data_IF_590068348570
#
_entry.id   IF_590068348570
#
_cell.length_a   1.000
_cell.length_b   1.000
_cell.length_c   1.000
_cell.angle_alpha   90.00
_cell.angle_beta   90.00
_cell.angle_gamma   90.00
#
_symmetry.space_group_name_H-M   'P 1'
#
loop_
_entity.id
_entity.type
_entity.pdbx_description
1 polymer ?
#
# COMPACT_ATOMS: atom_id res chain seq x y z
N UNK A 1 -6.30 -4.17 43.32
CA UNK A 1 -7.55 -4.15 42.49
C UNK A 1 -6.22 -3.94 41.15
N UNK A 2 -6.17 -5.89 40.20
CA UNK A 2 -5.31 -5.61 39.09
C UNK A 2 -5.97 -4.94 38.15
N UNK A 3 -5.39 -3.31 37.77
CA UNK A 3 -5.58 -2.89 36.38
C UNK A 3 -5.11 -3.82 34.87
N UNK A 4 -6.32 -4.37 35.02
CA UNK A 4 -6.15 -5.00 33.58
C UNK A 4 -5.83 -3.72 32.23
N UNK A 5 -4.06 -4.20 32.30
CA UNK A 5 -4.14 -2.47 31.07
C UNK A 5 -4.42 -2.62 29.98
N UNK A 6 -5.55 -2.52 29.60
CA UNK A 6 -6.07 -2.39 28.21
C UNK A 6 -5.25 -2.52 27.22
N UNK A 7 -5.20 -3.10 26.17
CA UNK A 7 -4.27 -3.36 24.85
C UNK A 7 -4.36 -2.14 24.09
N UNK A 8 -3.61 -0.83 23.54
CA UNK A 8 -3.85 0.08 23.00
C UNK A 8 -4.56 0.13 21.66
N UNK A 9 -4.78 0.50 20.86
CA UNK A 9 -5.77 0.72 19.87
C UNK A 9 -5.11 0.57 19.03
N UNK A 10 -4.16 1.38 18.77
CA UNK A 10 -3.25 1.15 17.49
C UNK A 10 -1.74 0.67 18.27
N UNK A 11 -0.70 0.03 17.69
CA UNK A 11 0.80 -0.10 17.55
C UNK A 11 0.82 0.63 16.24
N UNK A 12 2.21 1.66 16.52
CA UNK A 12 2.59 2.08 15.45
C UNK A 12 4.33 1.66 15.55
N UNK A 13 4.48 0.75 14.14
CA UNK A 13 6.18 0.50 13.53
C UNK A 13 6.65 1.09 12.97
N UNK A 14 7.99 1.59 13.77
CA UNK A 14 8.78 2.37 13.21
C UNK A 14 10.40 1.65 12.88
N UNK A 15 10.97 1.02 11.72
CA UNK A 15 11.92 -0.22 11.61
C UNK A 15 12.85 1.31 11.96
N UNK A 16 14.01 0.99 12.39
CA UNK A 16 15.18 2.34 12.28
C UNK A 16 16.20 1.76 11.61
N UNK A 17 17.22 2.08 10.95
CA UNK A 17 18.49 2.02 10.34
C UNK A 17 19.36 3.59 10.19
N UNK A 18 20.25 3.76 10.70
CA UNK A 18 20.84 4.90 10.67
C UNK A 18 20.16 6.57 9.54
N UNK A 19 19.18 7.02 10.22
CA UNK A 19 18.30 8.17 9.84
C UNK A 19 19.26 9.15 9.99
N UNK A 20 19.11 10.52 9.57
CA UNK A 20 19.41 11.87 10.08
C UNK A 20 18.46 12.21 12.15
N UNK A 21 19.81 12.87 12.70
CA UNK A 21 19.12 12.82 13.79
C UNK A 21 17.51 13.63 13.77
N UNK A 22 17.75 14.75 12.31
CA UNK A 22 16.40 15.89 12.65
C UNK A 22 15.41 15.19 12.29
N UNK A 23 15.18 14.36 11.19
CA UNK A 23 14.68 13.51 10.47
C UNK A 23 13.93 12.37 11.52
N UNK A 24 15.04 12.01 12.55
CA UNK A 24 14.36 10.89 12.99
C UNK A 24 13.36 11.11 14.09
N UNK A 25 14.00 12.58 14.60
CA UNK A 25 12.71 13.13 15.72
C UNK A 25 11.35 14.06 15.18
N UNK A 26 11.57 14.23 14.11
CA UNK A 26 10.78 14.82 12.99
C UNK A 26 9.73 13.23 12.83
N UNK A 27 9.97 12.12 13.02
CA UNK A 27 9.07 11.10 12.86
C UNK A 27 8.33 11.12 14.32
N UNK A 28 9.07 10.63 15.19
CA UNK A 28 8.73 10.82 16.70
C UNK A 28 7.40 11.74 16.78
N UNK A 29 8.05 13.12 17.13
CA UNK A 29 7.16 14.02 17.06
C UNK A 29 6.19 13.83 16.61
N UNK A 30 5.92 13.29 15.25
CA UNK A 30 4.63 13.45 14.37
C UNK A 30 3.99 12.59 15.11
N UNK A 31 4.39 11.65 15.82
CA UNK A 31 3.35 10.54 16.65
C UNK A 31 2.68 11.18 17.75
N UNK A 32 3.89 11.47 18.85
CA UNK A 32 3.30 12.57 19.62
C UNK A 32 2.30 13.63 20.12
N UNK A 33 2.56 14.27 18.55
CA UNK A 33 1.64 15.08 18.73
C UNK A 33 -0.08 14.68 17.68
N UNK A 34 -0.34 13.59 18.04
CA UNK A 34 -1.19 12.46 17.07
C UNK A 34 -2.67 13.53 18.40
N UNK A 35 -3.72 13.53 17.81
CA UNK A 35 -5.06 13.89 18.89
C UNK A 35 -5.25 12.73 19.42
N UNK A 36 -5.36 11.12 18.68
CA UNK A 36 -5.83 10.44 19.28
C UNK A 36 -4.25 9.65 19.84
N UNK A 37 -4.68 9.47 21.29
CA UNK A 37 -4.04 9.18 22.46
C UNK A 37 -3.56 7.83 22.61
N UNK A 38 -4.63 6.67 22.22
CA UNK A 38 -4.70 6.01 22.48
C UNK A 38 -3.28 4.71 21.90
N UNK A 39 -2.30 4.85 21.37
CA UNK A 39 -1.30 4.49 21.01
C UNK A 39 -0.26 3.44 21.39
N UNK A 40 0.47 2.60 21.12
CA UNK A 40 1.88 2.67 21.42
C UNK A 40 2.86 2.72 20.30
N UNK A 41 4.26 3.38 20.17
CA UNK A 41 5.03 3.45 19.38
C UNK A 41 6.34 2.78 19.61
N UNK A 42 6.58 1.67 18.78
CA UNK A 42 7.58 0.86 18.88
C UNK A 42 8.76 1.28 17.50
N UNK A 43 10.24 1.62 18.07
CA UNK A 43 10.92 1.85 17.03
C UNK A 43 11.89 0.67 17.87
N UNK A 44 12.06 0.17 16.23
CA UNK A 44 13.38 -1.13 16.58
C UNK A 44 14.57 -0.55 15.56
N UNK A 45 15.47 -0.38 16.24
CA UNK A 45 17.07 0.03 15.74
C UNK A 45 17.04 -1.30 15.71
N UNK A 46 17.60 -1.52 13.84
CA UNK A 46 18.15 -2.54 13.23
C UNK A 46 20.34 -2.21 13.49
N UNK A 47 20.42 -2.01 14.33
CA UNK A 47 21.58 -1.97 15.03
C UNK A 47 22.31 -0.57 13.32
N UNK A 48 21.65 0.47 14.32
CA UNK A 48 22.09 1.73 13.31
C UNK A 48 23.80 1.90 13.93
N UNK A 49 24.00 2.47 12.52
CA UNK A 49 25.85 2.55 13.23
C UNK A 49 26.18 3.91 13.66
N UNK A 50 25.40 5.19 13.82
CA UNK A 50 25.40 6.83 14.27
C UNK A 50 25.01 6.38 15.38
N UNK A 51 26.50 7.12 16.28
CA UNK A 51 26.14 7.01 17.55
C UNK A 51 24.93 8.01 18.05
N UNK A 52 24.27 8.59 17.12
CA UNK A 52 22.92 9.94 17.72
C UNK A 52 21.98 8.84 17.72
N UNK A 53 21.43 8.10 16.83
CA UNK A 53 20.38 7.15 16.87
C UNK A 53 19.84 6.38 18.24
N UNK A 54 20.41 5.65 18.84
CA UNK A 54 19.81 5.02 20.22
C UNK A 54 19.77 5.98 21.45
N UNK A 55 20.56 6.98 21.22
CA UNK A 55 20.00 8.23 22.75
C UNK A 55 19.18 9.05 21.95
N UNK A 56 18.56 9.35 21.13
CA UNK A 56 17.35 9.66 20.45
C UNK A 56 16.12 8.65 20.86
N UNK A 57 16.59 7.60 20.65
CA UNK A 57 15.22 6.32 20.51
C UNK A 57 15.15 6.56 22.12
N UNK A 58 15.84 6.13 23.15
CA UNK A 58 16.10 6.01 24.46
C UNK A 58 15.89 7.43 24.82
N UNK A 59 15.47 8.46 24.94
CA UNK A 59 15.10 9.74 25.15
C UNK A 59 13.67 9.76 25.22
N UNK A 60 13.10 9.53 23.50
CA UNK A 60 11.71 9.72 23.41
C UNK A 60 11.21 8.31 24.67
N UNK A 61 11.86 7.19 25.04
CA UNK A 61 10.77 6.32 25.73
C UNK A 61 11.05 6.95 26.78
N UNK A 62 12.37 7.26 27.18
CA UNK A 62 12.16 8.20 28.67
C UNK A 62 11.32 9.30 28.84
N UNK A 63 10.87 9.90 28.21
CA UNK A 63 9.57 10.76 27.61
C UNK A 63 8.54 10.71 27.87
N UNK A 64 7.64 9.38 27.76
CA UNK A 64 6.85 9.21 26.99
C UNK A 64 6.30 7.28 27.38
N UNK A 65 5.84 6.75 27.87
CA UNK A 65 5.71 5.44 28.04
C UNK A 65 5.06 4.68 27.24
N UNK A 66 4.55 5.42 26.35
CA UNK A 66 3.62 4.79 25.10
C UNK A 66 5.02 4.20 24.44
N UNK A 67 6.18 4.64 24.14
CA UNK A 67 7.11 4.32 23.20
C UNK A 67 8.05 3.35 24.06
N UNK A 68 8.24 2.41 22.99
CA UNK A 68 9.15 1.32 23.26
C UNK A 68 10.43 1.02 22.65
N UNK A 69 11.14 0.99 22.85
CA UNK A 69 12.60 0.73 21.96
C UNK A 69 13.09 -0.87 22.03
N UNK A 70 13.19 -1.49 20.49
CA UNK A 70 13.76 -2.54 20.46
C UNK A 70 15.14 -2.21 20.15
N UNK A 71 16.17 -2.84 20.54
CA UNK A 71 17.82 -3.11 20.10
C UNK A 71 18.01 -4.10 19.47
N UNK A 72 18.17 -4.37 18.48
CA UNK A 72 19.08 -5.61 17.53
C UNK A 72 20.25 -5.75 17.90
N UNK A 73 20.97 -7.08 18.16
CA UNK A 73 22.11 -7.10 18.47
C UNK A 73 22.87 -6.99 16.91
N UNK A 74 21.84 -7.23 15.67
CA UNK A 74 22.78 -7.53 14.50
C UNK A 74 21.47 -6.73 13.18
N UNK A 75 22.59 -6.13 12.49
CA UNK A 75 21.54 -5.54 11.04
C UNK A 75 21.32 -6.75 10.48
N UNK A 76 19.47 -6.69 10.45
CA UNK A 76 18.72 -7.98 9.98
C UNK A 76 17.51 -7.10 8.76
N UNK A 77 18.05 -6.11 8.37
CA UNK A 77 17.00 -5.13 7.46
C UNK A 77 15.44 -5.18 7.69
N UNK A 78 15.18 -4.20 7.13
CA UNK A 78 13.87 -4.05 7.01
C UNK A 78 12.66 -4.76 7.77
N UNK A 79 13.14 -5.75 6.71
CA UNK A 79 11.84 -7.17 7.10
C UNK A 79 12.14 -8.09 8.87
N UNK A 80 13.29 -7.93 9.08
CA UNK A 80 13.33 -8.52 9.95
C UNK A 80 13.71 -7.49 11.40
N UNK A 81 13.39 -6.26 11.10
CA UNK A 81 13.19 -5.04 12.64
C UNK A 81 11.97 -5.24 12.10
N UNK A 82 10.85 -4.82 11.17
CA UNK A 82 9.50 -4.95 10.91
C UNK A 82 8.78 -6.23 11.89
N UNK A 83 9.41 -7.35 11.67
CA UNK A 83 8.69 -8.55 12.39
C UNK A 83 9.18 -8.35 14.10
N UNK A 84 10.27 -7.96 14.51
CA UNK A 84 10.42 -7.81 15.82
C UNK A 84 9.99 -6.47 16.25
N UNK A 85 9.02 -5.74 15.74
CA UNK A 85 7.94 -4.95 16.05
C UNK A 85 6.82 -5.33 16.00
N UNK A 86 6.64 -6.16 14.68
CA UNK A 86 4.97 -6.91 15.33
C UNK A 86 5.12 -8.03 16.38
N UNK A 87 6.01 -8.36 17.27
CA UNK A 87 5.84 -9.50 18.55
C UNK A 87 6.15 -8.53 19.28
N UNK A 88 6.30 -7.17 19.28
CA UNK A 88 5.98 -6.21 20.69
C UNK A 88 4.55 -5.21 20.16
N UNK A 89 3.45 -5.53 19.34
CA UNK A 89 2.60 -4.96 19.30
C UNK A 89 1.75 -5.61 19.83
N UNK A 90 1.01 -4.81 20.40
CA UNK A 90 -0.16 -4.90 21.57
C UNK A 90 -1.64 -4.20 21.03
N UNK A 91 -1.57 -3.26 19.87
CA UNK A 91 -2.96 -2.97 19.75
C UNK A 91 -3.45 -3.98 18.95
N UNK A 92 -4.82 -3.50 18.65
CA UNK A 92 -5.85 -3.95 17.98
C UNK A 92 -5.56 -3.47 16.31
N UNK A 93 -5.02 -2.33 16.23
CA UNK A 93 -4.47 -2.15 15.13
C UNK A 93 -3.18 -2.02 14.77
N UNK A 94 -2.28 -2.30 13.93
CA UNK A 94 -0.90 -2.08 13.02
C UNK A 94 -0.66 -0.94 11.99
N UNK A 95 -0.17 0.24 12.67
CA UNK A 95 0.29 1.39 11.58
C UNK A 95 1.88 1.18 10.91
N UNK A 96 1.89 1.22 9.87
CA UNK A 96 3.23 1.02 9.26
C UNK A 96 3.82 2.43 9.53
N UNK A 97 4.90 3.01 9.82
CA UNK A 97 5.58 4.38 9.78
C UNK A 97 7.19 4.08 9.57
N UNK A 98 7.80 4.59 8.53
CA UNK A 98 8.88 4.83 8.04
C UNK A 98 9.78 5.76 9.13
N UNK A 99 10.98 5.65 9.13
CA UNK A 99 11.70 6.11 10.30
C UNK A 99 11.92 7.69 9.70
N UNK A 100 11.74 7.70 8.27
CA UNK A 100 12.35 9.22 7.80
C UNK A 100 10.52 10.03 7.24
N UNK A 101 9.82 9.61 7.52
CA UNK A 101 8.28 10.14 6.84
C UNK A 101 7.92 10.51 8.15
N UNK A 102 6.33 11.21 8.11
CA UNK A 102 5.60 11.85 9.40
C UNK A 102 3.79 11.37 8.79
N UNK A 103 3.13 11.47 9.52
CA UNK A 103 1.92 11.23 9.66
C UNK A 103 1.34 12.60 10.28
N UNK A 104 0.52 13.11 9.44
CA UNK A 104 -0.88 13.69 9.66
C UNK A 104 -1.23 13.85 11.41
N UNK A 105 -1.49 15.31 11.88
CA UNK A 105 -1.49 15.01 13.47
C UNK A 105 -2.90 14.41 13.21
N UNK A 106 -4.07 14.31 13.13
CA UNK A 106 -5.44 13.33 13.19
C UNK A 106 -5.34 12.53 12.40
N UNK A 107 -3.82 11.61 11.87
CA UNK A 107 -3.96 10.45 11.09
C UNK A 107 -4.96 9.45 11.76
N UNK A 108 -4.66 9.29 13.50
CA UNK A 108 -4.97 7.93 13.72
C UNK A 108 -6.40 8.26 14.33
N UNK A 109 -6.88 9.55 14.93
CA UNK A 109 -7.87 10.13 14.57
C UNK A 109 -9.52 9.58 13.90
N UNK A 110 -8.44 10.39 12.28
CA UNK A 110 -9.25 9.29 11.23
C UNK A 110 -9.55 8.40 11.33
N UNK A 111 -8.34 7.45 10.88
CA UNK A 111 -8.52 5.91 10.95
C UNK A 111 -9.52 5.46 12.11
N UNK A 112 -9.69 5.46 12.92
CA UNK A 112 -10.37 5.17 14.49
C UNK A 112 -11.90 4.99 13.79
N UNK A 113 -11.58 6.93 13.39
CA UNK A 113 -13.36 6.86 13.30
C UNK A 113 -14.12 5.81 11.52
N UNK A 114 -12.88 5.77 10.65
CA UNK A 114 -13.40 4.67 9.71
C UNK A 114 -13.15 3.43 10.14
N UNK A 115 -12.52 3.10 11.17
CA UNK A 115 -12.82 1.49 11.75
C UNK A 115 -13.79 1.64 12.55
N UNK A 116 -14.94 2.39 13.18
CA UNK A 116 -15.77 2.52 14.05
C UNK A 116 -16.67 2.23 12.93
N UNK A 117 -16.84 3.20 11.63
CA UNK A 117 -17.99 3.23 10.72
C UNK A 117 -18.26 1.77 9.95
N UNK A 118 -16.81 0.79 9.82
CA UNK A 118 -16.58 -0.20 9.12
C UNK A 118 -15.59 -1.22 9.99
N UNK A 119 -16.95 -2.32 11.14
CA UNK A 119 -16.63 -2.86 11.75
C UNK A 119 -15.50 -4.34 11.28
N UNK A 120 -16.12 -4.34 10.09
CA UNK A 120 -15.18 -5.55 8.73
C UNK A 120 -13.88 -5.20 8.66
N UNK A 121 -13.54 -4.06 8.60
CA UNK A 121 -11.99 -3.19 8.20
C UNK A 121 -11.11 -3.81 8.76
N UNK A 122 -10.34 -5.03 7.86
CA UNK A 122 -9.16 -5.70 8.58
C UNK A 122 -7.58 -4.82 7.49
N UNK A 123 -7.88 -3.90 6.85
CA UNK A 123 -7.10 -3.09 6.23
C UNK A 123 -7.31 -1.94 5.65
N UNK A 124 -6.90 -0.54 5.53
CA UNK A 124 -7.03 0.56 5.58
C UNK A 124 -5.65 0.99 4.88
N UNK A 125 -5.88 1.94 3.95
CA UNK A 125 -5.05 2.76 3.37
C UNK A 125 -5.18 4.27 3.06
N UNK A 126 -4.30 5.44 3.01
CA UNK A 126 -4.68 6.73 3.45
C UNK A 126 -4.34 7.46 1.96
N UNK A 127 -4.71 8.22 1.21
CA UNK A 127 -3.63 9.35 0.28
C UNK A 127 -2.15 10.05 0.99
N UNK A 128 -1.48 10.15 0.49
CA UNK A 128 -0.18 10.53 0.59
C UNK A 128 -0.12 12.04 0.05
N UNK A 129 1.30 12.78 0.53
CA UNK A 129 1.62 13.52 -0.51
C UNK A 129 3.56 13.53 0.09
N UNK A 130 4.11 14.45 -0.76
CA UNK A 130 5.73 14.35 -0.70
C UNK A 130 5.83 15.71 0.05
N UNK A 131 6.91 15.45 0.93
CA UNK A 131 7.40 16.45 2.42
C UNK A 131 8.74 16.82 1.83
N UNK A 132 8.97 18.19 0.82
CA UNK A 132 10.04 17.99 0.71
C UNK A 132 11.20 18.83 1.32
N UNK A 133 12.69 19.31 1.10
CA UNK A 133 13.63 19.24 2.68
C UNK A 133 12.89 20.86 3.18
N UNK A 134 12.67 21.35 2.02
CA UNK A 134 12.62 23.09 2.45
C UNK A 134 11.16 22.97 2.94
N UNK A 135 10.31 22.27 3.70
CA UNK A 135 9.34 22.04 4.69
C UNK A 135 7.69 22.15 3.93
N UNK A 136 8.12 21.90 2.60
CA UNK A 136 6.79 21.99 2.12
C UNK A 136 6.19 20.48 1.12
N UNK A 137 4.74 20.56 1.11
CA UNK A 137 4.21 19.56 1.30
C UNK A 137 3.47 19.82 -0.54
N UNK A 138 4.39 18.44 -1.02
CA UNK A 138 4.05 18.84 -2.43
C UNK A 138 3.62 17.27 -3.37
N UNK A 139 3.13 17.28 -4.43
CA UNK A 139 2.66 16.05 -5.38
C UNK A 139 1.71 14.74 -4.58
N UNK A 140 0.59 15.45 -4.21
CA UNK A 140 -0.50 15.25 -3.54
C UNK A 140 -1.35 13.75 -4.00
N UNK A 141 -0.51 12.41 -3.72
CA UNK A 141 -1.24 10.85 -4.47
C UNK A 141 -2.93 10.95 -3.92
N UNK A 142 -4.14 10.99 -4.21
CA UNK A 142 -5.04 10.60 -4.86
C UNK A 142 -5.61 9.84 -4.84
N UNK A 143 -5.48 8.63 -4.19
CA UNK A 143 -5.53 7.20 -4.30
C UNK A 143 -7.44 6.63 -4.88
N UNK A 144 -7.35 5.77 -5.68
CA UNK A 144 -8.68 5.62 -5.58
C UNK A 144 -8.64 4.50 -4.92
N UNK A 145 -10.27 4.31 -4.86
CA UNK A 145 -11.14 3.20 -3.42
C UNK A 145 -10.29 2.02 -3.95
N UNK A 146 -10.54 0.84 -2.80
CA UNK A 146 -10.11 -1.02 -3.05
C UNK A 146 -10.14 -1.12 -4.54
N UNK A 147 -9.02 -1.32 -5.47
CA UNK A 147 -9.23 -1.99 -6.59
C UNK A 147 -8.26 -3.15 -6.82
N UNK A 148 -8.59 -4.36 -6.55
CA UNK A 148 -7.22 -5.51 -6.60
C UNK A 148 -6.88 -5.53 -7.98
N UNK A 149 -7.45 -5.18 -9.13
CA UNK A 149 -6.06 -4.98 -10.06
C UNK A 149 -5.65 -4.19 -10.45
N UNK A 150 -5.88 -2.86 -9.58
CA UNK A 150 -5.11 -1.83 -9.81
C UNK A 150 -4.00 -2.34 -8.62
N UNK A 151 -4.51 -3.29 -7.85
CA UNK A 151 -2.51 -2.79 -6.78
C UNK A 151 -2.18 -3.94 -7.39
N UNK A 152 -2.42 -5.30 -8.43
CA UNK A 152 -1.44 -6.32 -9.30
C UNK A 152 -0.76 -4.84 -9.79
N UNK A 153 -1.48 -4.29 -10.47
CA UNK A 153 -0.17 -3.88 -11.23
C UNK A 153 0.30 -2.56 -10.88
N UNK A 154 0.20 -2.02 -9.00
CA UNK A 154 1.07 -1.17 -8.63
C UNK A 154 0.86 -1.10 -7.42
N UNK A 155 1.68 -0.94 -6.70
CA UNK A 155 1.42 -0.83 -4.92
C UNK A 155 1.06 0.52 -5.07
N UNK A 156 -0.27 1.11 -4.89
CA UNK A 156 -0.56 1.93 -5.02
C UNK A 156 -1.73 2.22 -3.22
N UNK A 157 -1.27 1.41 -2.59
CA UNK A 157 -1.98 1.43 -1.27
C UNK A 157 -1.00 1.92 -0.28
N UNK A 158 0.38 1.84 -0.30
CA UNK A 158 1.10 2.39 0.32
C UNK A 158 1.81 3.83 0.20
N UNK A 159 1.66 5.04 1.27
CA UNK A 159 1.31 5.03 2.81
C UNK A 159 -0.16 5.51 2.58
N UNK A 160 -0.53 5.76 4.13
CA UNK A 160 -0.36 5.09 5.63
C UNK A 160 -1.06 3.75 5.40
N UNK A 161 -0.39 2.70 5.39
CA UNK A 161 -1.11 1.40 5.89
C UNK A 161 -1.36 1.04 7.20
N UNK A 162 -2.67 0.93 7.23
CA UNK A 162 -3.32 0.28 8.91
C UNK A 162 -4.29 -1.41 8.82
N UNK A 163 -3.43 -2.84 9.59
CA UNK A 163 -4.07 -3.40 9.44
C UNK A 163 -4.27 -3.75 10.57
N UNK A 164 -5.38 -4.56 10.93
CA UNK A 164 -5.89 -5.08 12.05
C UNK A 164 -5.17 -6.64 12.80
N UNK A 165 -4.61 -6.06 13.81
CA UNK A 165 -3.86 -7.16 14.13
C UNK A 165 -3.83 -8.53 13.86
N UNK A 166 -4.91 -8.96 14.19
CA UNK A 166 -5.08 -10.58 13.80
C UNK A 166 -4.93 -11.01 12.40
N UNK A 167 -5.25 -9.97 11.37
CA UNK A 167 -5.30 -10.02 10.00
C UNK A 167 -3.25 -10.40 9.91
N UNK A 168 -2.85 -9.78 10.45
CA UNK A 168 -1.37 -9.89 10.40
C UNK A 168 -0.66 -11.36 10.92
N UNK A 169 -1.25 -11.57 11.67
CA UNK A 169 -1.04 -12.92 12.78
C UNK A 169 -0.90 -14.22 12.25
N UNK A 170 -2.61 -14.27 11.54
CA UNK A 170 -2.93 -14.99 10.38
C UNK A 170 -2.50 -14.66 9.22
N UNK A 171 -1.34 -14.25 8.44
CA UNK A 171 -0.56 -14.32 7.29
C UNK A 171 0.73 -14.27 7.14
N UNK A 172 1.01 -13.82 8.76
CA UNK A 172 2.58 -14.75 8.95
C UNK A 172 3.67 -13.01 9.01
N UNK A 173 3.00 -11.92 8.95
CA UNK A 173 3.99 -10.58 9.47
C UNK A 173 4.59 -10.18 7.95
N UNK A 174 6.15 -9.84 7.99
CA UNK A 174 6.44 -9.45 6.99
C UNK A 174 7.65 -10.61 6.77
N UNK A 175 7.76 -11.10 5.37
CA UNK A 175 8.55 -12.62 4.35
C UNK A 175 10.03 -11.74 4.01
N UNK A 176 11.11 -12.79 4.21
CA UNK A 176 12.46 -12.59 3.86
C UNK A 176 12.12 -12.71 2.89
N UNK A 177 12.97 -11.86 2.00
CA UNK A 177 13.34 -11.97 0.24
C UNK A 177 12.66 -11.13 -0.69
N UNK A 178 11.71 -10.03 -0.11
CA UNK A 178 11.54 -8.94 -0.22
C UNK A 178 11.15 -7.18 -0.38
N UNK A 179 12.70 -7.34 0.33
CA UNK A 179 13.33 -6.33 1.00
C UNK A 179 12.69 -5.13 -0.57
N UNK A 180 12.99 -4.00 0.41
CA UNK A 180 12.81 -3.08 -0.96
C UNK A 180 11.26 -3.13 -1.55
N UNK A 181 10.04 -4.00 -1.25
CA UNK A 181 8.64 -4.05 -1.85
C UNK A 181 8.03 -5.34 -0.55
N UNK A 182 8.49 -5.27 0.69
CA UNK A 182 7.83 -6.04 1.57
C UNK A 182 6.74 -5.55 1.98
N UNK A 183 6.02 -4.32 1.99
CA UNK A 183 5.09 -3.70 2.25
C UNK A 183 4.02 -4.26 0.98
N UNK A 184 4.60 -3.87 0.30
CA UNK A 184 3.52 -4.89 -1.20
C UNK A 184 3.39 -6.17 -1.07
N UNK A 185 4.32 -7.62 -0.96
CA UNK A 185 3.61 -8.66 -0.20
C UNK A 185 2.79 -8.32 0.64
N UNK A 186 3.02 -7.83 1.62
CA UNK A 186 2.69 -7.89 2.97
C UNK A 186 0.89 -7.07 2.44
N UNK A 187 0.96 -6.28 1.86
CA UNK A 187 -0.87 -5.81 1.20
C UNK A 187 -1.08 -6.72 0.41
N UNK A 188 -0.24 -7.28 -0.41
CA UNK A 188 -1.16 -8.60 -1.23
C UNK A 188 -1.52 -9.20 -0.49
N UNK A 189 -0.90 -9.92 0.56
CA UNK A 189 -1.39 -11.35 1.44
C UNK A 189 -2.59 -11.14 2.39
N UNK A 190 -2.26 -9.55 2.65
CA UNK A 190 -3.42 -9.49 3.85
C UNK A 190 -4.92 -8.94 2.84
N UNK A 191 -4.58 -8.26 2.05
CA UNK A 191 -5.43 -8.66 0.77
C UNK A 191 -6.53 -9.47 0.42
N UNK A 192 -5.98 -10.78 0.16
CA UNK A 192 -6.09 -12.03 0.08
C UNK A 192 -6.79 -12.83 1.09
N UNK A 193 -7.00 -12.30 2.33
CA UNK A 193 -7.96 -12.43 3.85
C UNK A 193 -8.60 -11.59 4.44
N UNK A 194 -8.34 -9.93 4.07
CA UNK A 194 -9.19 -9.02 4.43
C UNK A 194 -11.11 -9.19 4.45
N UNK A 195 -11.62 -9.03 5.73
CA UNK A 195 -13.15 -9.19 4.99
C UNK A 195 -13.84 -7.76 4.50
N UNK A 196 -12.84 -6.49 5.09
CA UNK A 196 -13.01 -5.20 4.20
C UNK A 196 -11.56 -4.60 3.55
N UNK A 197 -11.06 -4.21 3.09
CA UNK A 197 -10.30 -3.14 2.63
C UNK A 197 -11.01 -1.67 2.36
N UNK A 198 -10.60 -0.74 3.18
CA UNK A 198 -11.18 0.93 3.31
C UNK A 198 -10.09 2.06 2.63
N UNK A 199 -10.26 2.66 1.61
CA UNK A 199 -9.86 4.23 1.62
C UNK A 199 -10.16 4.87 2.44
N UNK A 200 -9.26 5.58 2.89
CA UNK A 200 -9.73 6.62 3.75
C UNK A 200 -9.16 8.08 2.78
N UNK A 201 -9.88 8.95 2.32
CA UNK A 201 -9.78 9.87 0.77
C UNK A 201 -9.12 11.33 1.39
N UNK A 202 -7.88 11.14 2.92
CA UNK A 202 -7.42 11.86 3.08
C UNK A 202 -5.84 11.94 2.83
N UNK A 203 -5.42 12.72 2.65
CA UNK A 203 -3.85 13.12 3.07
C UNK A 203 -3.69 12.85 4.56
N UNK A 204 -3.12 11.45 4.98
CA UNK A 204 -2.65 11.22 6.27
C UNK A 204 -1.25 11.37 6.38
N UNK A 205 -0.29 10.81 5.32
CA UNK A 205 1.07 10.44 5.41
C UNK A 205 1.96 11.03 4.50
N UNK A 206 3.30 11.74 4.99
CA UNK A 206 4.04 12.61 4.32
C UNK A 206 5.69 11.97 3.98
N UNK A 207 5.45 11.54 2.76
CA UNK A 207 6.63 11.00 2.58
C UNK A 207 7.85 11.95 2.20
N UNK A 208 8.60 11.74 3.21
CA UNK A 208 10.19 12.85 3.32
C UNK A 208 10.91 12.48 1.88
N UNK A 209 11.23 13.17 1.11
CA UNK A 209 11.89 13.25 -0.05
C UNK A 209 13.54 13.59 0.37
N UNK A 210 14.56 12.29 0.19
CA UNK A 210 15.56 12.29 0.68
C UNK A 210 16.88 11.81 -0.22
N UNK A 211 17.55 12.63 -0.64
CA UNK A 211 18.35 12.18 -1.80
C UNK A 211 19.20 10.25 -1.73
N UNK A 212 18.69 10.07 -0.93
CA UNK A 212 18.52 8.36 -0.70
C UNK A 212 17.58 7.59 -0.96
N UNK A 213 16.56 8.48 -0.81
CA UNK A 213 15.10 7.36 -0.96
C UNK A 213 15.18 7.22 -2.17
N UNK A 214 13.83 6.25 -2.70
CA UNK A 214 13.35 5.62 -3.46
C UNK A 214 12.12 6.99 -4.17
N UNK A 215 12.21 8.10 -3.05
CA UNK A 215 11.70 9.17 -3.93
C UNK A 215 12.05 9.72 -4.56
N UNK A 216 13.63 9.52 -4.24
CA UNK A 216 14.66 10.75 -4.86
C UNK A 216 15.79 10.26 -6.37
N UNK A 217 15.40 8.67 -6.46
CA UNK A 217 16.25 8.40 -7.64
C UNK A 217 15.56 6.90 -7.50
N UNK A 218 14.43 6.70 -8.60
CA UNK A 218 13.32 5.15 -8.79
C UNK A 218 15.19 4.37 -9.53
N UNK A 219 16.28 4.73 -9.52
CA UNK A 219 16.97 3.53 -9.90
C UNK A 219 17.74 3.07 -8.51
N UNK A 220 18.01 3.56 -7.28
CA UNK A 220 18.62 3.25 -6.53
C UNK A 220 18.58 1.82 -5.56
N UNK A 221 17.37 1.19 -6.02
CA UNK A 221 17.15 -0.54 -5.62
C UNK A 221 16.16 -1.13 -6.89
N UNK A 222 16.97 -1.53 -7.71
CA UNK A 222 16.66 -2.12 -9.03
C UNK A 222 16.12 -3.43 -8.60
N UNK A 223 16.78 -4.13 -7.29
CA UNK A 223 16.02 -5.25 -6.46
C UNK A 223 14.72 -5.51 -6.10
N UNK A 224 14.56 -4.17 -5.75
CA UNK A 224 12.97 -4.05 -5.26
C UNK A 224 11.89 -4.15 -6.12
N UNK A 225 11.79 -3.73 -7.49
CA UNK A 225 11.52 -4.40 -8.88
C UNK A 225 11.31 -5.53 -9.39
N UNK A 226 12.21 -6.20 -8.86
CA UNK A 226 12.17 -7.70 -9.09
C UNK A 226 11.42 -8.61 -8.17
N UNK A 227 11.58 -7.88 -6.60
CA UNK A 227 10.92 -8.43 -5.80
C UNK A 227 8.89 -8.06 -5.58
N UNK A 228 9.19 -6.55 -6.16
CA UNK A 228 7.59 -6.59 -6.19
C UNK A 228 6.86 -7.39 -7.52
N UNK A 229 7.78 -7.96 -8.27
CA UNK A 229 7.19 -8.62 -9.67
C UNK A 229 6.90 -9.95 -9.27
N UNK A 230 7.69 -10.21 -8.31
CA UNK A 230 7.51 -11.27 -7.74
C UNK A 230 6.64 -11.51 -6.38
N UNK A 231 6.48 -10.86 -6.24
CA UNK A 231 5.38 -10.45 -4.71
C UNK A 231 3.72 -11.00 -5.94
N UNK A 232 3.50 -9.97 -7.00
CA UNK A 232 2.29 -10.27 -8.03
C UNK A 232 2.12 -11.20 -7.82
N UNK A 233 3.39 -12.37 -9.01
CA UNK A 233 2.67 -13.44 -8.98
C UNK A 233 3.10 -14.86 -8.60
N UNK A 234 3.15 -14.20 -7.02
CA UNK A 234 3.05 -15.43 -6.26
C UNK A 234 1.62 -15.07 -6.05
N UNK A 235 1.01 -13.55 -5.84
CA UNK A 235 0.00 -13.39 -5.34
C UNK A 235 -1.32 -14.13 -6.21
N UNK A 236 -0.80 -14.22 -7.71
CA UNK A 236 -2.03 -14.51 -8.74
C UNK A 236 -1.87 -16.11 -8.59
N UNK A 237 -0.70 -16.85 -7.93
CA UNK A 237 -0.12 -18.16 -8.27
C UNK A 237 -1.79 -18.91 -7.09
N UNK A 238 -1.27 -17.98 -5.25
CA UNK A 238 -2.42 -18.04 -4.23
C UNK A 238 -3.85 -17.66 -4.66
N UNK A 239 -4.05 -16.88 -5.54
CA UNK A 239 -5.36 -16.68 -5.98
C UNK A 239 -6.27 -17.34 -7.20
N UNK A 240 -5.17 -18.29 -7.53
CA UNK A 240 -5.31 -18.91 -8.39
C UNK A 240 -5.68 -18.59 -10.29
N UNK A 241 -5.04 -17.04 -10.27
CA UNK A 241 -5.45 -16.43 -11.15
C UNK A 241 -3.77 -17.19 -12.55
N UNK A 242 -4.10 -17.87 -13.52
CA UNK A 242 -3.29 -18.01 -14.72
C UNK A 242 -2.87 -17.28 -15.22
N UNK A 243 -1.68 -16.58 -15.24
CA UNK A 243 -1.14 -15.31 -15.49
C UNK A 243 0.49 -15.43 -15.52
N UNK A 244 1.07 -14.48 -16.04
CA UNK A 244 2.21 -14.17 -16.12
C UNK A 244 2.72 -12.80 -16.03
N UNK A 245 3.62 -12.16 -14.85
CA UNK A 245 3.34 -11.05 -14.31
C UNK A 245 4.98 -10.61 -14.89
N UNK A 246 4.87 -9.17 -15.65
CA UNK A 246 6.21 -8.59 -16.37
C UNK A 246 6.24 -7.51 -15.56
N UNK A 247 7.94 -7.15 -15.36
CA UNK A 247 7.55 -4.97 -15.12
C UNK A 247 7.22 -4.38 -16.53
N UNK A 248 6.50 -3.22 -16.17
CA UNK A 248 5.93 -3.05 -17.37
C UNK A 248 7.49 -1.35 -17.48
N UNK A 249 6.91 -0.74 -19.00
CA UNK A 249 7.95 0.46 -18.71
C UNK A 249 8.15 1.35 -17.95
N UNK A 250 7.00 1.78 -17.14
CA UNK A 250 7.12 2.35 -15.54
C UNK A 250 7.64 1.83 -14.60
N UNK A 251 8.92 2.26 -14.13
CA UNK A 251 9.25 1.41 -13.06
C UNK A 251 8.24 1.27 -11.72
N UNK A 252 7.98 0.11 -11.33
CA UNK A 252 7.28 -0.11 -9.66
C UNK A 252 5.77 -0.62 -10.48
N UNK A 253 5.77 -0.76 -11.73
CA UNK A 253 4.59 -1.28 -12.24
C UNK A 253 5.13 -2.53 -13.10
N UNK A 254 3.67 -3.33 -12.93
CA UNK A 254 3.90 -4.51 -13.40
C UNK A 254 2.59 -4.84 -14.48
N UNK A 255 3.00 -5.46 -15.55
CA UNK A 255 1.60 -6.29 -16.27
C UNK A 255 1.42 -7.66 -15.94
N UNK A 256 0.28 -7.92 -15.86
CA UNK A 256 -0.40 -9.37 -15.61
C UNK A 256 -1.04 -10.00 -16.47
N UNK A 257 -0.11 -10.70 -17.24
CA UNK A 257 -0.74 -11.00 -18.74
C UNK A 257 -1.70 -12.30 -18.43
N UNK A 258 -2.82 -12.23 -18.29
CA UNK A 258 -3.50 -13.39 -18.03
C UNK A 258 -4.18 -14.53 -18.85
N UNK A 259 -3.48 -15.54 -18.60
CA UNK A 259 -3.63 -16.74 -19.75
C UNK A 259 -5.40 -17.25 -19.68
N UNK A 260 -5.51 -17.15 -21.26
CA UNK A 260 -7.04 -17.40 -21.21
C UNK A 260 -7.04 -18.87 -21.36
N UNK A 261 -7.90 -19.76 -21.04
CA UNK A 261 -7.95 -20.92 -20.68
C UNK A 261 -9.38 -21.38 -21.92
N UNK A 262 -8.94 -22.31 -22.41
CA UNK A 262 -9.90 -22.92 -23.59
C UNK A 262 -11.05 -21.84 -24.83
N UNK A 263 -11.75 -21.64 -24.90
CA UNK A 263 -11.98 -21.18 -26.03
C UNK A 263 -13.48 -20.12 -25.21
N UNK A 264 -12.90 -18.81 -24.24
CA UNK A 264 -14.47 -18.34 -23.43
C UNK A 264 -15.10 -17.91 -24.83
N UNK A 265 -16.85 -17.72 -25.09
CA UNK A 265 -17.40 -16.69 -25.23
C UNK A 265 -17.03 -15.67 -24.50
N UNK A 266 -16.91 -14.37 -25.33
CA UNK A 266 -16.57 -12.91 -25.39
C UNK A 266 -17.46 -11.76 -25.65
N UNK A 267 -18.08 -11.42 -24.76
CA UNK A 267 -19.66 -10.76 -24.81
C UNK A 267 -18.82 -8.84 -25.27
N UNK A 268 -19.29 -8.60 -26.43
CA UNK A 268 -19.04 -7.40 -26.81
C UNK A 268 -20.30 -6.48 -26.86
N UNK A 269 -20.01 -5.28 -25.54
CA UNK A 269 -21.36 -4.94 -25.22
C UNK A 269 -21.33 -3.25 -25.78
N UNK A 270 -22.30 -2.74 -26.60
CA UNK A 270 -22.16 -2.15 -27.62
C UNK A 270 -22.96 -0.71 -27.02
N UNK A 271 -22.98 0.07 -25.99
CA UNK A 271 -24.21 1.35 -26.09
C UNK A 271 -24.35 1.92 -27.42
N UNK A 272 -25.26 2.15 -27.61
CA UNK A 272 -25.07 2.88 -29.02
C UNK A 272 -27.05 3.72 -28.38
N UNK A 273 -26.93 5.19 -29.36
CA UNK A 273 -27.95 5.59 -29.78
C UNK A 273 -28.43 5.63 -31.27
N UNK A 274 -27.91 4.55 -31.99
CA UNK A 274 -27.67 4.72 -33.10
C UNK A 274 -27.29 5.67 -34.45
N UNK A 275 -26.27 6.34 -33.92
CA UNK A 275 -25.79 7.57 -34.94
C UNK A 275 -24.95 6.80 -36.02
N UNK A 276 -25.56 7.70 -36.58
CA UNK A 276 -24.69 7.47 -38.46
C UNK A 276 -23.61 8.87 -38.65
N UNK A 277 -22.57 8.10 -39.75
CA UNK A 277 -21.77 9.20 -39.69
C UNK A 277 -20.92 7.96 -40.85
N UNK A 278 -19.55 9.06 -41.24
CA UNK A 278 -18.34 8.92 -42.05
C UNK A 278 -17.41 8.13 -41.37
N UNK A 279 -17.48 6.56 -41.08
CA UNK A 279 -16.59 5.37 -40.86
C UNK A 279 -16.00 4.88 -42.46
N UNK A 280 -14.67 5.29 -42.07
CA UNK A 280 -13.63 4.83 -43.46
C UNK A 280 -14.01 5.10 -44.61
N UNK A 281 -14.12 6.51 -44.82
CA UNK A 281 -14.80 7.16 -45.79
C UNK A 281 -16.15 6.65 -46.15
N UNK A 282 -16.81 5.79 -45.68
CA UNK A 282 -18.43 5.55 -46.40
C UNK A 282 -19.24 5.87 -44.55
N UNK A 283 -20.50 6.79 -45.32
CA UNK A 283 -21.35 6.76 -44.30
C UNK A 283 -22.00 5.42 -44.04
N UNK A 284 -22.12 5.32 -42.31
CA UNK A 284 -22.54 4.23 -42.27
C UNK A 284 -23.40 4.19 -40.52
N UNK A 285 -24.01 3.37 -40.22
CA UNK A 285 -24.06 3.33 -38.90
C UNK A 285 -22.79 2.69 -37.88
N UNK A 286 -22.33 3.80 -36.63
CA UNK A 286 -21.08 3.72 -35.88
C UNK A 286 -20.89 2.40 -35.13
N UNK A 287 -22.10 1.75 -34.54
CA UNK A 287 -22.09 0.37 -34.30
C UNK A 287 -22.55 -0.64 -34.89
N UNK A 288 -22.41 -0.69 -36.45
CA UNK A 288 -22.47 -1.75 -37.22
C UNK A 288 -21.19 -1.90 -37.48
N UNK A 289 -20.51 -0.46 -37.60
CA UNK A 289 -18.75 -0.44 -38.30
C UNK A 289 -18.24 -1.10 -37.07
N UNK A 290 -18.47 -0.85 -36.29
CA UNK A 290 -17.69 -1.79 -35.29
C UNK A 290 -18.23 -2.87 -34.92
N UNK A 291 -18.87 -3.63 -34.89
CA UNK A 291 -19.10 -4.69 -35.01
C UNK A 291 -18.66 -5.49 -36.41
N UNK A 292 -18.75 -4.81 -37.45
CA UNK A 292 -17.82 -5.12 -38.64
C UNK A 292 -16.03 -5.34 -38.37
N UNK A 293 -15.58 -4.42 -37.98
CA UNK A 293 -14.13 -4.32 -36.88
C UNK A 293 -13.86 -5.22 -36.01
N UNK A 294 -14.77 -5.51 -35.49
CA UNK A 294 -14.67 -6.73 -33.77
C UNK A 294 -14.61 -7.97 -35.07
N UNK A 295 -15.55 -8.36 -35.88
CA UNK A 295 -15.26 -9.50 -36.59
C UNK A 295 -14.04 -9.82 -37.32
N UNK A 296 -13.44 -8.64 -38.01
CA UNK A 296 -12.68 -8.74 -38.50
C UNK A 296 -11.04 -9.39 -38.08
N UNK A 297 -11.20 -8.40 -36.65
CA UNK A 297 -9.94 -8.28 -35.97
C UNK A 297 -10.09 -9.43 -34.65
N UNK A 298 -11.01 -10.73 -34.32
CA UNK A 298 -10.60 -11.76 -33.90
C UNK A 298 -11.23 -13.10 -34.65
N UNK A 299 -10.70 -13.62 -33.73
CA UNK A 299 -10.62 -15.09 -34.35
C UNK A 299 -11.50 -16.06 -32.63
N UNK A 300 -12.01 -15.44 -31.85
CA UNK A 300 -12.34 -15.72 -30.74
C UNK A 300 -13.81 -15.64 -30.82
N UNK A 301 -14.61 -16.96 -29.97
CA UNK A 301 -16.12 -16.92 -29.91
C UNK A 301 -16.16 -15.68 -29.52
N UNK A 302 -17.63 -14.91 -29.80
CA UNK A 302 -17.83 -13.48 -29.60
C UNK A 302 -19.35 -13.59 -29.65
N UNK A 303 -20.27 -12.79 -28.91
CA UNK A 303 -21.11 -12.40 -29.35
C UNK A 303 -21.48 -11.23 -29.18
N UNK A 304 -22.36 -10.32 -29.14
CA UNK A 304 -22.67 -8.70 -29.26
C UNK A 304 -23.92 -8.37 -28.68
N UNK A 305 -24.03 -7.31 -27.66
CA UNK A 305 -25.03 -6.77 -26.49
C UNK A 305 -24.99 -5.64 -27.10
N UNK A 306 -26.10 -5.43 -27.84
CA UNK A 306 -26.31 -4.15 -28.18
C UNK A 306 -27.64 -3.28 -27.09
N UNK A 307 -26.91 -2.19 -26.71
CA UNK A 307 -27.77 -1.26 -25.20
C UNK A 307 -28.26 -0.09 -26.15
N UNK A 308 -29.39 -0.41 -26.32
CA UNK A 308 -29.93 1.19 -27.47
C UNK A 308 -30.82 1.98 -26.16
N UNK A 309 -29.94 3.33 -26.49
CA UNK A 309 -30.96 4.12 -25.66
C UNK A 309 -32.14 4.77 -26.77
N UNK A 310 -33.58 4.47 -25.91
CA UNK A 310 -34.98 4.63 -26.75
C UNK A 310 -34.86 6.50 -26.34
N UNK A 311 -34.62 7.25 -27.11
CA UNK A 311 -34.73 8.97 -27.49
C UNK A 311 -35.83 9.00 -28.35
#
# INVERSE_FOLDING_TARGET
VTTIAMSPRFSIITPVYDPPADVLRATIDSVLAQTFGDWQLILVDDRSPSPHVLPILREAAAADRRIVVVERSDNGGIVAASNDGLDRATGEFIALLDHDDTIERRALEVVDLYARQNPEMDYCYSDEDHHTPDGRYVNPFYKPDWSPERLRAQNYCCHFSVFRADLLAEIGGFRPGFDGSQDYDLILRATERARQVVHIPFVLYHWRQLPTSVAGDPNAKPYAYEAGRRAVQEHCDRMGIAATVEEDAIRGTYRVRRHVQGDPLVSVIIPTCGSIGRAWGVERCYAVAAIESVKQHTSRRIEFVMVVDDF
#
